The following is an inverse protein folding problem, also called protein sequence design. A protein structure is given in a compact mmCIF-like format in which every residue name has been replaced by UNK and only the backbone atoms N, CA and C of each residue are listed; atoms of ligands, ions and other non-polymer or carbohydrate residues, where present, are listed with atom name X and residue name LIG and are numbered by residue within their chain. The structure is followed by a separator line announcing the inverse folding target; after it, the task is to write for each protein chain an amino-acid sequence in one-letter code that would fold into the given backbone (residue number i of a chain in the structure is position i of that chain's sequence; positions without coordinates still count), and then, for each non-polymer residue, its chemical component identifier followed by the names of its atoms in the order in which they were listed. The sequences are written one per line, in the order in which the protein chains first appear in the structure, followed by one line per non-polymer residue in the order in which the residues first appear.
data_IF_046848266346
#
_entry.id   IF_046848266346
#
_cell.length_a   1.000
_cell.length_b   1.000
_cell.length_c   1.000
_cell.angle_alpha   90.00
_cell.angle_beta   90.00
_cell.angle_gamma   90.00
#
_symmetry.space_group_name_H-M   'P 1'
#
loop_
_entity.id
_entity.type
_entity.pdbx_description
1 polymer ?
#
# COMPACT_ATOMS: atom_id res chain seq x y z
N UNK A 1 -22.50 3.79 -4.78
CA UNK A 1 -22.61 2.48 -6.04
C UNK A 1 -21.36 1.78 -6.12
N UNK A 2 -21.72 0.71 -6.25
CA UNK A 2 -20.43 -0.26 -6.76
C UNK A 2 -20.34 -0.11 -8.39
N UNK A 3 -20.23 0.69 -8.78
CA UNK A 3 -19.85 0.16 -10.17
C UNK A 3 -19.25 -1.25 -10.44
N UNK A 4 -20.46 -2.28 -10.96
CA UNK A 4 -19.83 -3.98 -11.37
C UNK A 4 -19.05 -3.57 -12.75
N UNK A 5 -17.90 -4.02 -12.59
CA UNK A 5 -17.11 -3.84 -13.57
C UNK A 5 -17.40 -5.52 -14.52
N UNK A 6 -17.73 -5.34 -15.16
CA UNK A 6 -17.68 -6.62 -16.02
C UNK A 6 -16.15 -6.42 -16.98
N UNK A 7 -15.53 -7.47 -16.52
CA UNK A 7 -14.20 -7.40 -17.48
C UNK A 7 -15.10 -8.04 -18.74
N UNK A 8 -14.83 -7.41 -19.82
CA UNK A 8 -15.51 -7.83 -21.05
C UNK A 8 -13.95 -8.47 -22.05
N UNK A 9 -14.41 -9.68 -22.69
CA UNK A 9 -13.23 -9.95 -23.25
C UNK A 9 -11.87 -9.75 -23.83
N UNK A 10 -11.16 -10.26 -24.43
CA UNK A 10 -9.50 -9.18 -24.81
C UNK A 10 -9.69 -8.85 -25.84
N UNK A 11 -9.39 -7.05 -25.89
CA UNK A 11 -9.65 -6.54 -27.02
C UNK A 11 -8.14 -6.97 -27.25
N UNK A 12 -8.32 -6.80 -28.90
CA UNK A 12 -6.80 -6.43 -29.79
C UNK A 12 -6.90 -5.10 -30.00
N UNK A 13 -5.84 -4.46 -29.43
CA UNK A 13 -5.54 -2.82 -29.50
C UNK A 13 -4.68 -2.03 -30.74
N UNK A 14 -4.74 -3.58 -31.69
CA UNK A 14 -4.47 -2.87 -32.90
C UNK A 14 -5.22 -2.83 -33.94
N UNK A 15 -6.30 -3.85 -34.31
CA UNK A 15 -7.33 -3.73 -34.71
C UNK A 15 -8.69 -2.64 -34.15
N UNK A 16 -8.80 -2.20 -32.98
CA UNK A 16 -10.02 -1.42 -32.02
C UNK A 16 -8.96 -0.04 -32.45
N UNK A 17 -10.16 0.54 -31.98
CA UNK A 17 -9.69 2.59 -31.80
C UNK A 17 -10.06 2.40 -30.63
N UNK A 18 -9.12 1.98 -29.60
CA UNK A 18 -8.95 2.51 -28.36
C UNK A 18 -7.99 3.51 -27.60
N UNK A 19 -9.01 4.37 -27.48
CA UNK A 19 -8.17 5.88 -27.02
C UNK A 19 -7.46 5.89 -25.29
N UNK A 20 -6.96 6.48 -25.01
CA UNK A 20 -6.26 6.57 -23.31
C UNK A 20 -7.23 8.67 -23.38
N UNK A 21 -7.32 8.82 -21.64
CA UNK A 21 -7.96 10.15 -21.39
C UNK A 21 -7.75 11.23 -21.89
N UNK A 22 -6.67 11.11 -23.08
CA UNK A 22 -5.62 12.40 -23.40
C UNK A 22 -6.00 12.25 -25.27
N UNK A 23 -6.74 11.10 -25.49
CA UNK A 23 -7.10 11.07 -26.68
C UNK A 23 -6.54 9.85 -27.46
N UNK A 24 -5.01 9.84 -27.06
CA UNK A 24 -4.22 9.04 -27.86
C UNK A 24 -4.38 7.78 -27.92
N UNK A 25 -4.48 6.86 -29.29
CA UNK A 25 -4.54 5.61 -30.08
C UNK A 25 -3.52 4.75 -28.76
N UNK A 26 -4.22 3.77 -28.27
CA UNK A 26 -3.86 2.68 -27.39
C UNK A 26 -3.60 1.77 -28.33
N UNK A 27 -2.68 1.10 -28.84
CA UNK A 27 -2.26 -0.23 -29.57
C UNK A 27 -1.80 -0.70 -28.60
N UNK A 28 -1.14 -2.23 -29.20
CA UNK A 28 -0.71 -3.28 -28.15
C UNK A 28 0.80 -2.92 -28.09
N UNK A 29 1.26 -2.34 -29.04
CA UNK A 29 2.61 -1.72 -28.49
C UNK A 29 2.63 -0.61 -27.58
N UNK A 30 1.52 0.30 -27.22
CA UNK A 30 1.59 1.72 -26.98
C UNK A 30 1.51 0.88 -25.35
N UNK A 31 0.37 -0.18 -25.01
CA UNK A 31 0.23 -0.69 -23.84
C UNK A 31 1.27 -1.73 -23.26
N UNK A 32 2.56 -2.21 -24.03
CA UNK A 32 2.98 -2.82 -23.63
C UNK A 32 4.44 -2.04 -23.18
N UNK A 33 4.54 -1.05 -24.14
CA UNK A 33 5.62 0.26 -23.25
C UNK A 33 5.19 0.39 -22.30
N UNK A 34 3.61 0.62 -21.79
CA UNK A 34 3.62 2.15 -20.90
C UNK A 34 3.55 0.87 -19.32
N UNK A 35 2.56 -0.50 -19.47
CA UNK A 35 3.59 -1.08 -18.34
C UNK A 35 4.52 -1.56 -18.07
N UNK A 36 5.68 -1.43 -19.05
CA UNK A 36 7.29 -1.65 -18.82
C UNK A 36 7.52 -0.50 -17.67
N UNK A 37 6.87 0.66 -18.27
CA UNK A 37 7.76 1.92 -17.27
C UNK A 37 7.12 1.95 -16.18
N UNK A 38 5.92 1.58 -15.77
CA UNK A 38 4.97 1.54 -14.89
C UNK A 38 5.87 0.53 -14.15
N UNK A 39 6.17 -0.81 -14.59
CA UNK A 39 6.94 -1.96 -13.82
C UNK A 39 8.75 -1.66 -13.44
N UNK A 40 8.86 -0.28 -14.07
CA UNK A 40 10.66 0.42 -13.90
C UNK A 40 10.30 1.12 -12.85
N UNK A 41 8.99 1.64 -12.56
CA UNK A 41 8.82 2.96 -11.40
C UNK A 41 8.02 2.36 -10.13
N UNK A 42 7.32 0.59 -10.35
CA UNK A 42 7.38 0.24 -9.51
C UNK A 42 8.26 -0.82 -8.35
N UNK A 43 9.00 -0.38 -7.20
CA UNK A 43 9.61 -1.08 -6.13
C UNK A 43 8.84 -2.30 -5.99
N UNK A 44 8.90 -3.45 -5.84
CA UNK A 44 8.60 -4.44 -5.29
C UNK A 44 7.86 -4.49 -4.17
N UNK A 45 6.30 -4.42 -4.40
CA UNK A 45 5.25 -4.43 -3.05
C UNK A 45 5.98 -3.59 -1.89
N UNK A 46 4.53 -3.63 -1.46
CA UNK A 46 5.03 -2.64 0.00
C UNK A 46 6.14 -3.09 1.00
N UNK A 47 7.06 -2.40 0.96
CA UNK A 47 8.78 -3.20 1.97
C UNK A 47 8.18 -4.07 3.03
N UNK A 48 8.51 -4.56 3.74
CA UNK A 48 8.49 -5.31 5.13
C UNK A 48 9.22 -3.91 5.89
N UNK A 49 8.44 -3.96 6.96
CA UNK A 49 9.22 -2.99 7.96
C UNK A 49 10.30 -3.76 8.23
N UNK A 50 11.15 -4.28 8.06
CA UNK A 50 12.65 -5.17 8.40
C UNK A 50 13.22 -5.38 7.38
N UNK A 51 13.99 -6.61 7.61
CA UNK A 51 14.85 -7.54 6.47
C UNK A 51 14.08 -7.52 5.30
N UNK A 52 14.64 -7.32 4.15
CA UNK A 52 13.84 -7.52 2.88
C UNK A 52 14.20 -9.05 2.87
N UNK A 53 12.91 -9.29 2.74
CA UNK A 53 12.38 -10.91 2.49
C UNK A 53 11.73 -11.80 4.08
N UNK A 54 11.43 -10.85 5.06
CA UNK A 54 11.27 -11.71 6.08
C UNK A 54 9.61 -10.91 6.38
N UNK A 55 8.85 -11.68 6.67
CA UNK A 55 7.41 -11.04 6.95
C UNK A 55 7.73 -10.23 8.63
N UNK A 56 6.83 -8.92 8.95
CA UNK A 56 7.21 -9.05 10.51
C UNK A 56 6.76 -9.70 11.39
N UNK A 57 6.69 -10.39 12.41
CA UNK A 57 6.30 -11.01 13.13
C UNK A 57 4.68 -10.11 13.58
N UNK A 58 3.48 -10.87 14.04
CA UNK A 58 2.69 -10.32 14.18
C UNK A 58 2.14 -10.38 16.42
N UNK A 59 2.28 -9.05 16.80
CA UNK A 59 2.13 -9.08 18.29
C UNK A 59 0.89 -8.65 18.65
N UNK A 60 0.17 -9.51 19.24
CA UNK A 60 -1.14 -8.68 19.96
C UNK A 60 -1.57 -8.50 21.47
N UNK A 61 -1.84 -7.80 22.25
CA UNK A 61 -2.54 -8.03 23.35
C UNK A 61 -3.78 -7.18 23.58
N UNK A 62 -4.38 -6.92 24.89
CA UNK A 62 -5.42 -6.59 24.92
C UNK A 62 -5.32 -5.29 25.78
N UNK A 63 -5.74 -4.23 26.02
CA UNK A 63 -5.51 -2.76 26.70
C UNK A 63 -6.59 -2.35 27.12
N UNK A 64 -6.39 -1.82 28.33
CA UNK A 64 -7.72 -0.95 28.75
C UNK A 64 -8.68 -0.12 27.73
N UNK A 65 -9.98 0.20 27.42
CA UNK A 65 -10.52 0.66 26.49
C UNK A 65 -9.88 2.06 26.85
N UNK A 66 -9.35 2.78 27.66
CA UNK A 66 -9.23 4.27 28.02
C UNK A 66 -7.73 4.38 27.78
N UNK A 67 -6.77 3.64 27.49
CA UNK A 67 -5.65 3.13 26.89
C UNK A 67 -5.74 3.44 25.32
N UNK A 68 -6.44 2.46 24.44
CA UNK A 68 -6.64 2.10 23.00
C UNK A 68 -7.31 3.86 22.83
N UNK A 69 -8.20 4.68 23.62
CA UNK A 69 -8.34 5.98 22.98
C UNK A 69 -7.32 6.90 22.92
N UNK A 70 -6.68 6.65 23.97
CA UNK A 70 -5.53 7.84 24.44
C UNK A 70 -4.41 7.74 23.51
N UNK A 71 -4.68 6.50 22.83
CA UNK A 71 -3.24 6.37 21.87
C UNK A 71 -3.82 6.73 20.34
N UNK A 72 -4.65 6.42 20.26
CA UNK A 72 -5.95 7.02 18.57
C UNK A 72 -5.37 8.17 18.77
N UNK A 73 -5.92 8.70 19.63
CA UNK A 73 -5.91 10.98 19.88
C UNK A 73 -4.44 10.95 19.65
N UNK A 74 -3.79 10.47 20.39
CA UNK A 74 -1.81 10.89 20.35
C UNK A 74 -1.73 10.18 18.64
N UNK A 75 -1.82 9.21 17.77
CA UNK A 75 -1.85 9.34 16.85
C UNK A 75 -2.36 9.89 15.91
N UNK A 76 -3.79 10.39 15.59
CA UNK A 76 -4.13 11.43 15.30
C UNK A 76 -3.56 13.06 15.18
N UNK A 77 -3.01 13.11 16.54
CA UNK A 77 -2.12 14.44 16.86
C UNK A 77 -0.89 14.67 16.35
N UNK A 78 -0.16 13.03 15.89
CA UNK A 78 1.15 13.43 15.79
C UNK A 78 1.46 12.77 14.22
N UNK A 79 0.12 12.78 13.38
CA UNK A 79 0.06 12.59 12.11
C UNK A 79 0.46 11.04 11.99
N UNK A 80 0.81 10.20 12.97
CA UNK A 80 1.39 8.63 13.01
C UNK A 80 0.09 7.69 12.86
N UNK A 81 0.69 6.14 12.89
CA UNK A 81 -0.72 5.41 12.73
C UNK A 81 -0.47 4.57 14.75
N UNK A 82 -1.44 4.10 15.01
CA UNK A 82 -1.25 3.29 16.78
C UNK A 82 -0.10 2.50 16.34
N UNK A 83 -0.23 1.60 15.33
CA UNK A 83 0.93 0.43 15.80
C UNK A 83 2.48 1.17 15.03
N UNK A 84 2.69 2.35 14.80
CA UNK A 84 3.82 3.18 14.74
C UNK A 84 4.26 3.58 16.04
N UNK A 85 3.37 4.24 17.00
CA UNK A 85 3.46 4.48 18.43
C UNK A 85 3.78 3.36 19.04
N UNK A 86 3.25 2.24 18.75
CA UNK A 86 3.04 0.86 19.81
C UNK A 86 4.51 0.38 19.64
N UNK A 87 4.90 0.38 18.15
CA UNK A 87 6.29 -0.35 17.80
C UNK A 87 7.27 1.17 18.73
N UNK A 88 7.37 2.05 18.63
CA UNK A 88 8.37 3.11 18.90
C UNK A 88 8.48 3.20 20.41
N UNK A 89 7.02 3.02 20.93
CA UNK A 89 7.18 2.79 22.65
C UNK A 89 7.66 1.57 23.11
N UNK A 90 7.51 0.45 22.62
CA UNK A 90 8.15 -0.85 22.61
C UNK A 90 9.62 -0.62 22.67
N UNK A 91 10.00 -0.26 21.52
CA UNK A 91 11.60 -0.02 20.98
C UNK A 91 12.02 0.94 21.95
N UNK A 92 11.67 2.11 22.68
CA UNK A 92 12.26 2.44 23.65
C UNK A 92 12.48 1.99 24.83
N UNK A 93 10.84 1.39 25.30
CA UNK A 93 11.05 0.40 26.26
C UNK A 93 12.35 -0.43 26.66
N UNK A 94 12.41 -1.29 25.72
CA UNK A 94 13.64 -2.02 25.56
C UNK A 94 14.87 -1.61 25.41
N UNK A 95 15.15 -0.09 24.92
CA UNK A 95 16.56 0.23 24.98
C UNK A 95 16.73 0.77 26.26
N UNK A 96 15.70 0.96 26.73
CA UNK A 96 16.07 1.24 28.19
C UNK A 96 16.30 0.39 29.72
N UNK A 97 16.33 -0.92 29.24
CA UNK A 97 16.58 -1.79 29.63
C UNK A 97 17.95 -2.66 29.98
N UNK A 98 18.97 -1.91 29.61
CA UNK A 98 20.05 -1.98 29.54
C UNK A 98 20.66 -1.28 30.68
#
# INVERSE_FOLDING_TARGET
MKDHHEVAPDVDLDAEDVRDRQGRRVTNKYAERAAEEALQLVRPGRPALGEVGKHSPRVSFRVPEQVRTQAEQRAAAEGRSVSEIARDALERYLRNVG
#
